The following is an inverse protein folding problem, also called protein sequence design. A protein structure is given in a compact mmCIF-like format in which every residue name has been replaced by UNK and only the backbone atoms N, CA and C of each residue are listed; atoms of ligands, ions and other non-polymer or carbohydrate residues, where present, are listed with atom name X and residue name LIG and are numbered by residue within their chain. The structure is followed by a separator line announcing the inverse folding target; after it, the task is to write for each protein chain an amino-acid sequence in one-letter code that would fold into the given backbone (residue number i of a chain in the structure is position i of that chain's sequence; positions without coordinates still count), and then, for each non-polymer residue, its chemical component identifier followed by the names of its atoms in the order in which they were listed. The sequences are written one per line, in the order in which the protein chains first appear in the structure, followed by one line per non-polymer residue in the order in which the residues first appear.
data_IF_422990036240
#
_entry.id   IF_422990036240
#
_cell.length_a   1.000
_cell.length_b   1.000
_cell.length_c   1.000
_cell.angle_alpha   90.00
_cell.angle_beta   90.00
_cell.angle_gamma   90.00
#
_symmetry.space_group_name_H-M   'P 1'
#
loop_
_entity.id
_entity.type
_entity.pdbx_description
1 polymer ?
#
# COMPACT_ATOMS: atom_id res chain seq x y z
N UNK A 1 8.07 -22.12 -6.73
CA UNK A 1 8.13 -21.92 -5.31
C UNK A 1 6.52 -21.49 -5.02
N UNK A 2 5.59 -22.20 -4.61
CA UNK A 2 4.22 -22.04 -3.62
C UNK A 2 4.65 -20.21 -2.71
N UNK A 3 3.70 -19.04 -3.50
CA UNK A 3 4.05 -17.68 -2.44
C UNK A 3 2.93 -18.09 -1.08
N UNK A 4 3.90 -18.35 0.00
CA UNK A 4 3.20 -18.49 1.06
C UNK A 4 3.45 -17.15 1.74
N UNK A 5 2.19 -16.86 2.92
CA UNK A 5 2.57 -15.78 3.74
C UNK A 5 1.91 -15.88 5.20
N UNK A 6 2.74 -15.18 6.25
CA UNK A 6 1.86 -15.49 7.41
C UNK A 6 0.18 -15.05 8.04
N UNK A 7 -0.43 -15.85 7.70
CA UNK A 7 -1.69 -16.29 8.03
C UNK A 7 -2.19 -16.90 9.69
N UNK A 8 -3.58 -16.10 10.07
CA UNK A 8 -3.66 -16.76 11.60
C UNK A 8 -4.70 -18.19 11.05
N UNK A 9 -4.64 -19.16 11.40
CA UNK A 9 -5.50 -20.58 11.44
C UNK A 9 -5.63 -20.64 12.96
N UNK A 10 -6.98 -20.93 13.27
CA UNK A 10 -7.37 -21.23 14.62
C UNK A 10 -6.40 -20.72 15.66
N UNK A 11 -6.00 -19.49 15.75
CA UNK A 11 -5.42 -17.92 16.03
C UNK A 11 -3.61 -18.47 16.38
N UNK A 12 -3.54 -19.00 15.78
CA UNK A 12 -2.38 -19.56 15.57
C UNK A 12 -1.34 -19.60 13.85
N UNK A 13 -0.26 -18.64 13.97
CA UNK A 13 0.04 -17.66 13.01
C UNK A 13 1.13 -18.51 12.65
N UNK A 14 0.81 -18.70 10.90
CA UNK A 14 1.55 -19.79 10.61
C UNK A 14 2.00 -19.71 9.25
N UNK A 15 2.71 -20.56 7.89
CA UNK A 15 2.84 -20.11 6.68
C UNK A 15 1.17 -21.25 6.30
N UNK A 16 0.93 -19.72 5.14
CA UNK A 16 -0.43 -20.32 4.14
C UNK A 16 -0.29 -19.58 2.96
N UNK A 17 -0.74 -20.76 1.90
CA UNK A 17 -0.51 -20.36 0.49
C UNK A 17 -1.50 -19.26 0.14
N UNK A 18 -0.74 -18.21 -0.55
CA UNK A 18 -1.34 -16.66 -0.41
C UNK A 18 -2.58 -16.77 -1.20
N UNK A 19 -3.11 -17.55 -2.40
CA UNK A 19 -4.45 -17.37 -2.91
C UNK A 19 -5.54 -17.74 -1.51
N UNK A 20 -4.44 -18.80 -1.09
CA UNK A 20 -5.85 -19.72 -0.17
C UNK A 20 -6.19 -18.58 1.40
N UNK A 21 -5.48 -17.77 1.43
CA UNK A 21 -5.42 -16.81 2.51
C UNK A 21 -6.60 -15.92 2.19
N UNK A 22 -6.32 -15.26 0.89
CA UNK A 22 -7.94 -14.93 -0.07
C UNK A 22 -8.86 -15.51 0.09
N UNK A 23 -9.05 -16.47 -0.62
CA UNK A 23 -10.45 -17.53 -0.62
C UNK A 23 -10.92 -17.85 0.70
N UNK A 24 -10.32 -17.91 1.70
CA UNK A 24 -11.10 -18.37 3.14
C UNK A 24 -11.08 -17.29 4.05
N UNK A 25 -10.46 -15.97 3.29
CA UNK A 25 -10.88 -14.81 4.36
C UNK A 25 -9.88 -14.90 5.45
N UNK A 26 -8.60 -15.63 5.40
CA UNK A 26 -7.73 -15.36 7.17
C UNK A 26 -7.30 -14.26 7.18
N UNK A 27 -7.37 -14.18 8.23
CA UNK A 27 -6.49 -12.79 9.06
C UNK A 27 -5.38 -13.34 8.68
N UNK A 28 -4.44 -12.10 7.72
CA UNK A 28 -2.84 -12.41 7.88
C UNK A 28 -2.28 -10.70 7.81
N UNK A 29 -0.80 -10.94 7.44
CA UNK A 29 -0.10 -9.82 7.86
C UNK A 29 0.14 -9.33 6.44
N UNK A 30 0.53 -7.90 6.47
CA UNK A 30 0.56 -7.21 5.03
C UNK A 30 1.11 -5.88 5.51
N UNK A 31 1.69 -5.36 4.32
CA UNK A 31 2.74 -4.07 4.38
C UNK A 31 2.18 -2.93 3.30
N UNK A 32 1.83 -2.11 4.16
CA UNK A 32 1.07 -0.50 3.37
C UNK A 32 2.54 0.28 3.32
N UNK A 33 2.98 0.66 2.40
CA UNK A 33 3.50 2.26 1.89
C UNK A 33 3.43 3.59 0.91
N UNK A 34 3.49 4.72 1.94
CA UNK A 34 2.98 5.63 1.35
C UNK A 34 4.12 6.56 1.10
N UNK A 35 4.83 6.89 0.24
CA UNK A 35 5.88 7.92 -0.89
C UNK A 35 5.42 9.23 -0.63
N UNK A 36 5.55 9.90 -0.31
CA UNK A 36 5.76 10.97 -0.40
C UNK A 36 6.47 12.19 -0.82
N UNK A 37 6.68 12.90 -1.84
CA UNK A 37 7.67 14.02 -2.58
C UNK A 37 7.04 15.33 -2.91
N UNK A 38 7.54 16.42 -2.41
CA UNK A 38 6.72 17.93 -2.78
C UNK A 38 5.49 17.68 -2.32
N UNK A 39 4.99 17.47 -0.78
CA UNK A 39 3.61 16.90 -0.61
C UNK A 39 2.67 16.45 -1.49
N UNK A 40 3.01 15.62 -2.49
CA UNK A 40 2.65 14.88 -3.11
C UNK A 40 2.44 13.40 -2.72
N UNK A 41 1.43 12.28 -2.67
CA UNK A 41 1.52 11.05 -2.71
C UNK A 41 1.53 10.42 -3.99
N UNK A 42 2.77 9.53 -3.82
CA UNK A 42 2.82 8.97 -5.24
C UNK A 42 2.38 7.40 -4.84
N UNK A 43 0.77 7.38 -5.94
CA UNK A 43 -0.23 6.43 -6.09
C UNK A 43 0.54 5.11 -7.57
N UNK A 44 0.06 4.37 -7.64
CA UNK A 44 -0.03 3.08 -8.77
C UNK A 44 -1.02 2.65 -9.26
N UNK A 45 -1.40 2.49 -10.28
CA UNK A 45 -2.48 1.84 -10.99
C UNK A 45 -1.69 0.30 -11.25
N UNK A 46 -2.78 -0.75 -10.49
CA UNK A 46 -2.24 -2.22 -10.89
C UNK A 46 -2.00 -2.50 -12.03
N UNK A 47 -1.16 -3.51 -12.49
CA UNK A 47 -1.14 -4.10 -13.45
C UNK A 47 -2.88 -5.16 -13.55
N UNK A 48 -2.64 -5.42 -15.21
CA UNK A 48 -4.13 -6.15 -15.64
C UNK A 48 -4.13 -7.18 -15.28
N UNK A 49 -3.01 -7.80 -15.06
CA UNK A 49 -2.12 -9.66 -14.80
C UNK A 49 -2.20 -9.66 -13.03
N UNK A 50 -2.52 -8.76 -12.29
CA UNK A 50 -3.03 -9.25 -10.87
C UNK A 50 -4.42 -9.53 -10.84
N UNK A 51 -4.60 -11.00 -9.60
CA UNK A 51 -5.48 -11.73 -9.42
C UNK A 51 -6.90 -11.04 -8.88
N UNK A 52 -6.48 -9.99 -8.20
CA UNK A 52 -7.62 -9.31 -7.63
C UNK A 52 -7.44 -7.74 -8.14
N UNK A 53 -8.24 -7.18 -8.01
CA UNK A 53 -8.47 -5.69 -7.89
C UNK A 53 -7.72 -5.24 -8.96
N UNK A 54 -7.69 -5.92 -10.59
CA UNK A 54 -6.81 -5.26 -11.36
C UNK A 54 -7.14 -3.67 -12.06
N UNK A 55 -6.37 -3.00 -12.56
CA UNK A 55 -6.28 -1.85 -13.09
C UNK A 55 -6.71 -0.69 -12.45
N UNK A 56 -6.88 -0.50 -10.81
CA UNK A 56 -7.91 -0.07 -9.72
C UNK A 56 -6.04 0.96 -9.69
N UNK A 57 -6.49 1.94 -8.83
CA UNK A 57 -5.63 2.95 -8.40
C UNK A 57 -5.09 2.43 -6.91
N UNK A 58 -3.94 2.37 -6.40
CA UNK A 58 -3.94 2.43 -4.58
C UNK A 58 -2.43 2.93 -4.33
N UNK A 59 -2.78 3.03 -3.14
CA UNK A 59 -0.95 3.70 -2.62
C UNK A 59 0.13 3.36 -3.01
N UNK A 60 1.23 3.80 -2.82
CA UNK A 60 2.32 3.12 -3.43
C UNK A 60 2.97 1.82 -3.41
N UNK A 61 2.52 1.30 -2.17
CA UNK A 61 2.97 -0.05 -2.63
C UNK A 61 2.10 -1.03 -1.50
N UNK A 62 1.00 -2.13 -1.75
CA UNK A 62 0.54 -2.83 -1.03
C UNK A 62 0.96 -4.25 -1.09
N UNK A 63 1.41 -5.26 0.12
CA UNK A 63 1.91 -6.28 -0.07
C UNK A 63 1.82 -7.09 0.97
N UNK A 64 2.80 -8.22 0.74
CA UNK A 64 2.64 -9.09 2.65
C UNK A 64 4.13 -9.86 2.15
N UNK A 65 4.39 -9.67 3.85
CA UNK A 65 5.59 -10.44 4.20
C UNK A 65 6.09 -11.80 3.95
N UNK A 66 7.05 -12.42 3.37
CA UNK A 66 7.18 -13.92 3.38
C UNK A 66 7.26 -14.22 4.76
N UNK A 67 6.96 -15.76 4.63
CA UNK A 67 6.88 -16.19 5.87
C UNK A 67 8.53 -15.78 6.95
N UNK A 68 8.20 -15.24 7.46
CA UNK A 68 9.62 -14.90 8.80
C UNK A 68 10.10 -14.33 8.10
N UNK A 69 9.41 -13.24 7.22
CA UNK A 69 9.91 -12.02 6.68
C UNK A 69 9.87 -10.92 7.78
N UNK A 70 10.70 -9.86 7.87
CA UNK A 70 10.25 -8.18 9.12
C UNK A 70 9.76 -7.50 7.74
N UNK A 71 8.52 -6.80 8.57
CA UNK A 71 8.11 -6.08 7.56
C UNK A 71 8.45 -4.85 7.02
N UNK A 72 9.43 -4.37 7.66
CA UNK A 72 10.21 -3.36 6.84
C UNK A 72 11.73 -3.42 5.46
N UNK A 73 11.70 -5.25 5.59
CA UNK A 73 12.19 -5.81 4.87
C UNK A 73 11.28 -5.98 3.83
N UNK A 74 10.30 -6.44 4.13
CA UNK A 74 9.49 -6.35 2.70
C UNK A 74 8.71 -5.40 2.67
N UNK A 75 8.65 -4.19 3.19
CA UNK A 75 9.02 -3.03 2.22
C UNK A 75 9.81 -2.37 1.40
N UNK A 76 10.40 -2.66 1.92
CA UNK A 76 11.81 -1.87 1.14
C UNK A 76 12.08 -3.11 -0.25
N UNK A 77 11.73 -4.28 -0.05
CA UNK A 77 11.96 -5.41 -1.20
C UNK A 77 11.17 -5.06 -2.62
N UNK A 78 10.11 -4.81 -1.69
CA UNK A 78 8.13 -4.52 -2.65
C UNK A 78 8.64 -3.46 -3.55
N UNK A 79 9.29 -1.70 -3.01
CA UNK A 79 9.46 -0.53 -3.54
C UNK A 79 10.11 -1.35 -4.68
N UNK A 80 11.10 -1.81 -4.33
CA UNK A 80 12.16 -2.12 -5.11
C UNK A 80 11.26 -3.15 -6.17
N UNK A 81 10.93 -4.10 -6.14
CA UNK A 81 10.66 -4.94 -7.16
C UNK A 81 8.94 -4.03 -7.74
N UNK A 82 8.06 -3.58 -7.33
CA UNK A 82 7.41 -3.31 -8.24
C UNK A 82 7.23 -1.77 -8.73
N UNK A 83 8.11 -1.01 -8.11
CA UNK A 83 8.43 0.47 -8.51
C UNK A 83 9.84 0.61 -8.94
N UNK A 84 11.00 0.09 -8.41
CA UNK A 84 12.43 0.16 -8.56
C UNK A 84 12.91 1.48 -7.57
N UNK A 85 12.43 1.80 -6.68
CA UNK A 85 12.37 2.22 -5.30
C UNK A 85 13.65 1.83 -4.74
N UNK A 86 14.77 2.31 -4.24
CA UNK A 86 16.02 2.28 -3.66
C UNK A 86 16.37 2.63 -2.53
N UNK A 87 17.17 2.35 -1.27
CA UNK A 87 18.06 3.84 -0.53
C UNK A 87 16.53 4.55 0.09
N UNK A 88 15.63 4.38 0.10
CA UNK A 88 14.80 5.15 0.49
C UNK A 88 14.43 5.00 2.16
N UNK A 89 14.54 5.81 3.23
CA UNK A 89 13.78 5.63 4.30
C UNK A 89 13.08 5.75 4.30
N UNK A 90 12.39 4.26 5.08
CA UNK A 90 10.73 4.67 5.40
C UNK A 90 10.49 4.35 7.32
N UNK A 91 9.51 5.25 7.61
CA UNK A 91 9.35 5.60 8.78
C UNK A 91 7.94 4.58 9.59
N UNK A 92 7.63 4.30 10.16
CA UNK A 92 6.66 3.53 10.42
C UNK A 92 5.85 4.01 11.59
N UNK A 93 4.75 4.19 10.77
CA UNK A 93 3.14 4.53 11.16
C UNK A 93 2.07 3.99 12.41
N UNK A 94 2.81 2.84 12.79
CA UNK A 94 2.21 1.62 13.45
C UNK A 94 1.13 0.81 12.63
N UNK A 95 0.14 0.21 12.95
CA UNK A 95 -0.21 -0.99 12.64
C UNK A 95 -1.70 -0.78 12.50
N UNK A 96 -2.44 -0.92 11.60
CA UNK A 96 -4.01 -1.19 11.32
C UNK A 96 -4.78 -2.23 11.08
N UNK A 97 -6.41 -2.54 10.93
CA UNK A 97 -6.59 -3.84 10.83
C UNK A 97 -7.96 -3.90 10.07
N UNK A 98 -8.33 -4.65 8.53
CA UNK A 98 -9.54 -4.05 7.86
C UNK A 98 -9.80 -5.33 7.35
N UNK A 99 -11.00 -5.17 6.77
CA UNK A 99 -11.74 -6.14 6.12
C UNK A 99 -12.34 -5.92 4.81
N UNK A 100 -12.13 -6.19 3.81
CA UNK A 100 -12.58 -5.93 2.30
C UNK A 100 -13.00 -6.98 1.44
N UNK A 101 -13.88 -6.64 0.80
CA UNK A 101 -14.70 -7.78 -0.75
C UNK A 101 -13.21 -7.22 -1.53
N UNK A 102 -12.41 -8.24 -2.00
CA UNK A 102 -11.88 -7.07 -3.33
C UNK A 102 -12.53 -8.14 -4.78
N UNK A 103 -13.37 -8.54 -4.97
CA UNK A 103 -14.07 -9.47 -5.87
C UNK A 103 -13.52 -10.79 -6.38
N UNK A 104 -14.19 -11.41 -7.11
CA UNK A 104 -13.94 -12.72 -7.62
C UNK A 104 -13.76 -13.62 -6.13
N UNK A 105 -14.58 -13.63 -5.18
CA UNK A 105 -14.83 -14.53 -4.05
C UNK A 105 -13.43 -14.21 -3.19
N UNK A 106 -12.57 -13.29 -3.49
CA UNK A 106 -11.66 -13.01 -2.83
C UNK A 106 -11.52 -11.92 -1.45
N UNK A 107 -11.23 -12.16 -0.35
CA UNK A 107 -11.11 -11.27 0.24
C UNK A 107 -9.97 -10.74 1.13
N UNK A 108 -9.79 -9.37 1.44
CA UNK A 108 -8.86 -9.14 2.11
C UNK A 108 -8.81 -8.85 4.34
N UNK A 109 -7.87 -9.44 4.73
CA UNK A 109 -8.35 -9.39 6.46
C UNK A 109 -7.25 -9.04 6.69
N UNK A 110 -6.75 -7.81 6.43
CA UNK A 110 -5.18 -8.04 6.81
C UNK A 110 -4.91 -6.54 8.07
N UNK A 111 -3.71 -7.26 8.34
CA UNK A 111 -3.07 -6.73 9.68
C UNK A 111 -2.05 -6.24 9.26
N UNK A 112 -2.07 -4.75 9.05
CA UNK A 112 -1.09 -3.93 8.02
C UNK A 112 -0.10 -3.23 9.09
N UNK A 113 1.47 -3.47 9.02
CA UNK A 113 2.17 -2.47 9.03
C UNK A 113 2.28 -1.29 8.27
N UNK A 114 2.04 0.00 8.49
CA UNK A 114 2.26 0.79 7.66
C UNK A 114 3.71 1.65 7.76
N UNK A 115 4.14 2.38 6.56
CA UNK A 115 5.11 3.09 6.57
C UNK A 115 5.33 4.23 5.45
N UNK A 116 5.39 5.29 5.77
CA UNK A 116 5.76 6.64 5.00
C UNK A 116 7.30 6.98 4.61
N UNK A 117 7.24 7.22 3.57
CA UNK A 117 8.97 7.36 2.66
C UNK A 117 8.64 9.10 2.62
N UNK A 118 9.93 9.72 2.82
CA UNK A 118 9.80 10.87 2.63
C UNK A 118 10.87 10.64 0.86
N UNK A 119 10.36 11.31 -0.24
CA UNK A 119 11.35 10.87 -1.55
C UNK A 119 11.50 12.64 -2.07
N UNK A 120 12.99 13.01 -2.55
CA UNK A 120 12.87 13.90 -3.10
C UNK A 120 11.63 14.07 -4.37
N UNK A 121 12.12 15.20 -4.83
CA UNK A 121 11.17 14.99 -6.64
C UNK A 121 11.61 15.19 -7.44
N UNK A 122 12.73 14.58 -7.43
CA UNK A 122 13.61 13.77 -8.17
C UNK A 122 13.90 12.75 -8.82
N UNK A 123 12.84 11.93 -7.42
CA UNK A 123 13.25 10.32 -7.27
C UNK A 123 12.51 9.25 -8.74
N UNK A 124 13.66 8.88 -9.32
CA UNK A 124 13.40 8.10 -10.60
C UNK A 124 12.92 7.14 -10.06
N UNK A 125 11.53 6.69 -11.08
CA UNK A 125 10.79 5.24 -10.93
C UNK A 125 11.18 4.54 -12.25
N UNK A 126 11.45 3.30 -12.16
CA UNK A 126 11.46 2.45 -12.50
C UNK A 126 10.18 1.01 -12.75
N UNK A 127 9.14 1.78 -12.74
CA UNK A 127 8.04 0.78 -12.86
C UNK A 127 7.76 -0.98 -13.46
N UNK A 128 7.63 -2.01 -12.76
CA UNK A 128 7.70 -3.22 -13.17
C UNK A 128 6.00 -3.57 -13.83
N UNK A 129 6.40 -3.93 -15.26
CA UNK A 129 5.07 -3.66 -16.31
C UNK A 129 3.84 -4.91 -15.45
N UNK A 130 4.39 -5.74 -15.16
CA UNK A 130 4.01 -7.31 -14.69
C UNK A 130 3.33 -6.58 -13.11
N UNK A 131 3.79 -5.60 -12.54
CA UNK A 131 3.21 -5.71 -10.60
C UNK A 131 2.35 -4.19 -11.31
N UNK A 132 3.18 -3.10 -12.07
CA UNK A 132 2.35 -1.82 -11.90
C UNK A 132 2.10 -1.49 -13.82
N UNK A 133 0.56 -0.86 -14.04
CA UNK A 133 0.69 -0.16 -15.29
C UNK A 133 1.01 1.12 -15.60
N UNK A 134 0.80 2.01 -14.59
CA UNK A 134 0.99 3.29 -14.40
C UNK A 134 1.48 4.01 -12.70
N UNK A 135 2.15 5.28 -12.76
CA UNK A 135 2.16 6.07 -11.78
C UNK A 135 1.85 7.52 -11.88
N UNK A 136 1.55 8.04 -10.39
CA UNK A 136 0.98 9.42 -10.99
C UNK A 136 1.41 10.15 -9.48
N UNK A 137 1.80 11.40 -9.24
CA UNK A 137 2.06 12.13 -7.85
C UNK A 137 0.41 13.04 -7.97
N UNK A 138 0.01 12.74 -6.68
CA UNK A 138 -1.50 13.41 -6.34
C UNK A 138 -1.17 14.12 -5.40
N UNK A 139 -1.50 15.40 -5.04
CA UNK A 139 -1.60 16.17 -4.09
C UNK A 139 -3.18 15.53 -2.83
N UNK A 140 -2.88 15.34 -1.36
CA UNK A 140 -3.61 14.58 -0.84
C UNK A 140 -4.91 15.27 -1.20
N UNK A 141 -5.39 16.32 -0.97
CA UNK A 141 -6.45 16.97 -1.14
C UNK A 141 -7.57 16.66 -2.93
N UNK A 142 -6.22 16.27 -3.77
CA UNK A 142 -6.85 15.97 -5.28
C UNK A 142 -7.66 14.50 -4.96
N UNK A 143 -6.70 14.03 -4.10
CA UNK A 143 -6.58 12.51 -4.06
C UNK A 143 -8.26 12.25 -3.42
N UNK A 144 -8.49 12.64 -2.49
CA UNK A 144 -9.69 12.90 -1.68
C UNK A 144 -11.23 13.49 -1.96
N UNK A 145 -10.83 13.97 -3.04
CA UNK A 145 -12.04 14.69 -4.00
C UNK A 145 -12.13 13.50 -5.18
N UNK A 146 -11.05 13.00 -5.65
CA UNK A 146 -11.58 12.13 -6.56
C UNK A 146 -11.83 10.54 -6.02
N UNK A 147 -11.42 10.47 -4.87
CA UNK A 147 -12.08 9.54 -3.59
C UNK A 147 -13.58 9.21 -3.72
N UNK A 148 -14.15 10.98 -3.55
CA UNK A 148 -15.51 10.80 -3.03
C UNK A 148 -16.34 11.00 -4.34
N UNK A 149 -15.40 11.30 -5.72
CA UNK A 149 -16.37 11.42 -6.63
C UNK A 149 -16.54 9.96 -8.08
N UNK A 150 -15.16 9.31 -7.71
CA UNK A 150 -15.15 8.45 -8.66
C UNK A 150 -13.98 7.43 -7.84
N UNK A 151 -15.08 6.47 -6.52
CA UNK A 151 -14.47 5.54 -5.59
C UNK A 151 -14.23 4.03 -6.03
N UNK A 152 -14.67 4.05 -7.47
CA UNK A 152 -14.23 2.22 -8.07
C UNK A 152 -13.27 2.83 -8.99
N UNK A 153 -12.43 3.68 -8.91
CA UNK A 153 -11.12 3.45 -9.98
C UNK A 153 -10.32 2.97 -8.65
N UNK A 154 -10.51 3.06 -7.11
CA UNK A 154 -9.72 2.90 -6.52
C UNK A 154 -9.75 1.30 -5.78
N UNK A 155 -8.59 0.83 -5.03
CA UNK A 155 -8.66 -0.22 -4.32
C UNK A 155 -9.75 -0.01 -2.85
N UNK A 156 -10.10 -0.74 -2.30
CA UNK A 156 -11.00 -1.14 -1.70
C UNK A 156 -10.17 -0.52 -0.12
N UNK A 157 -8.48 -1.09 -0.11
CA UNK A 157 -7.97 -0.51 1.01
C UNK A 157 -7.41 0.72 0.94
N UNK A 158 -7.27 0.97 -0.08
CA UNK A 158 -7.00 2.38 -0.30
C UNK A 158 -7.57 3.47 0.44
N UNK A 159 -9.20 3.62 0.02
CA UNK A 159 -10.69 4.15 0.33
C UNK A 159 -10.82 4.37 1.89
N UNK A 160 -10.12 2.59 2.45
CA UNK A 160 -10.35 2.60 3.56
C UNK A 160 -8.96 3.74 4.41
N UNK A 161 -7.49 3.43 4.45
CA UNK A 161 -6.69 4.35 4.73
C UNK A 161 -6.95 5.50 4.10
N UNK A 162 -7.57 6.10 3.61
CA UNK A 162 -7.78 7.61 3.39
C UNK A 162 -9.16 8.26 4.30
N UNK A 163 -10.16 7.28 4.10
CA UNK A 163 -11.05 7.66 5.02
C UNK A 163 -10.80 7.58 6.79
N UNK A 164 -9.94 6.49 7.36
CA UNK A 164 -9.91 6.51 8.63
C UNK A 164 -8.61 6.16 8.87
N UNK A 165 -7.71 7.03 8.15
CA UNK A 165 -6.32 6.19 8.92
C UNK A 165 -5.53 7.34 7.76
N UNK A 166 -6.04 8.15 7.35
CA UNK A 166 -5.31 9.49 7.00
C UNK A 166 -4.16 10.14 8.00
N UNK A 167 -4.71 11.02 9.11
CA UNK A 167 -4.41 11.12 10.25
C UNK A 167 -3.12 10.21 10.57
N UNK A 168 -3.47 9.30 11.12
CA UNK A 168 -1.98 8.19 10.81
C UNK A 168 -1.02 8.40 10.32
N UNK A 169 -1.53 7.51 8.69
CA UNK A 169 -0.29 7.96 7.92
C UNK A 169 0.59 8.94 7.41
N UNK A 170 0.00 10.36 7.45
CA UNK A 170 0.54 11.55 7.00
C UNK A 170 0.48 12.33 8.07
N UNK A 171 0.27 12.34 9.44
CA UNK A 171 -0.07 12.87 10.91
C UNK A 171 -0.84 14.00 10.45
N UNK A 172 -0.96 15.42 11.65
CA UNK A 172 -1.78 16.12 11.77
C UNK A 172 -1.85 17.37 10.88
N UNK A 173 -1.02 17.56 9.94
CA UNK A 173 -0.77 18.31 9.18
C UNK A 173 -0.38 17.76 7.49
N UNK A 174 -0.83 16.61 7.71
CA UNK A 174 -0.37 15.39 6.56
C UNK A 174 -0.94 16.31 4.66
N UNK A 175 -1.52 18.08 4.74
CA UNK A 175 -1.54 18.64 3.76
C UNK A 175 -0.71 19.83 3.45
N UNK A 176 -0.25 20.37 4.71
CA UNK A 176 0.00 21.40 4.42
C UNK A 176 1.30 22.20 5.34
N UNK A 177 2.60 21.76 5.29
CA UNK A 177 3.48 22.66 5.34
C UNK A 177 5.02 22.60 4.39
N UNK A 178 4.64 23.07 3.58
CA UNK A 178 5.61 23.89 2.80
C UNK A 178 5.45 25.21 2.22
N UNK A 179 5.36 25.44 3.59
CA UNK A 179 5.53 26.96 3.47
C UNK A 179 6.91 27.43 4.35
N UNK A 180 7.77 27.58 3.39
CA UNK A 180 9.07 28.21 3.59
C UNK A 180 9.17 29.11 4.90
N UNK A 181 9.92 28.85 6.05
CA UNK A 181 10.65 29.48 6.53
C UNK A 181 12.06 30.32 6.19
N UNK A 182 11.27 31.74 5.17
CA UNK A 182 12.20 32.63 5.10
C UNK A 182 12.55 33.52 6.35
N UNK A 183 13.52 33.53 7.02
CA UNK A 183 14.51 34.75 7.85
C UNK A 183 15.72 34.13 7.93
#
# INVERSE_FOLDING_TARGET
MQDVIPAWVNGVLQPVEKLAVHQRALRHRAVSVFVVAGGRLLVQRRALGKYHTPGLWANTCCTHPHWAEDDMACAQRRLHQELGITGLTLQPRGTVEYSADVGNSLHEHEVVALFLGQASPDLVLAPNPQEVMQTRWLDVSELMAELSETPDIYTPWMRIYMAEHAERIFGKNGAADDRGGNL
#
